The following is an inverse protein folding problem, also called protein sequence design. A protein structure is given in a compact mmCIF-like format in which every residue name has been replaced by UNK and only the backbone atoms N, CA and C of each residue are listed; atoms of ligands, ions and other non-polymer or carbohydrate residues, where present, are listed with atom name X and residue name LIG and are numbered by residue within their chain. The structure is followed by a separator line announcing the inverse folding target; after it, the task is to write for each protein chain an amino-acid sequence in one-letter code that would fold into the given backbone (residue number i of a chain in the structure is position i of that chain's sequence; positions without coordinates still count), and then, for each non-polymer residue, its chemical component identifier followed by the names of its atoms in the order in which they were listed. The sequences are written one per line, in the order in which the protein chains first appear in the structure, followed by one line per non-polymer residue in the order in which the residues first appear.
data_IF_719165325868
#
_entry.id   IF_719165325868
#
_cell.length_a   1.000
_cell.length_b   1.000
_cell.length_c   1.000
_cell.angle_alpha   90.00
_cell.angle_beta   90.00
_cell.angle_gamma   90.00
#
_symmetry.space_group_name_H-M   'P 1'
#
loop_
_entity.id
_entity.type
_entity.pdbx_description
1 polymer ?
#
# COMPACT_ATOMS: atom_id res chain seq x y z
N UNK A 1 6.08 39.22 3.55
CA UNK A 1 5.08 38.31 4.31
C UNK A 1 4.63 37.54 4.17
N UNK A 2 3.58 37.54 2.94
CA UNK A 2 2.35 36.77 2.51
C UNK A 2 2.27 35.60 1.70
N UNK A 3 3.63 35.85 0.65
CA UNK A 3 4.25 34.75 0.23
C UNK A 3 4.87 33.28 0.96
N UNK A 4 5.07 33.54 2.17
CA UNK A 4 5.48 32.80 2.80
C UNK A 4 4.48 32.39 4.05
N UNK A 5 3.44 32.22 4.21
CA UNK A 5 2.27 32.17 4.96
C UNK A 5 1.58 31.33 4.11
N UNK A 6 1.65 31.52 2.44
CA UNK A 6 0.74 30.66 1.61
C UNK A 6 1.62 29.23 1.41
N UNK A 7 3.09 29.51 1.20
CA UNK A 7 4.17 28.10 1.11
C UNK A 7 4.04 27.79 2.36
N UNK A 8 3.49 28.05 3.86
CA UNK A 8 3.91 27.43 4.72
C UNK A 8 2.25 26.25 4.77
N UNK A 9 1.49 27.10 4.03
CA UNK A 9 -0.02 26.25 4.04
C UNK A 9 -0.30 25.27 3.33
N UNK A 10 0.59 25.63 2.09
CA UNK A 10 1.04 24.42 1.15
C UNK A 10 1.43 23.30 1.33
N UNK A 11 2.72 23.40 2.16
CA UNK A 11 3.59 22.60 2.70
C UNK A 11 2.47 22.03 3.68
N UNK A 12 1.78 21.98 4.70
CA UNK A 12 1.10 21.48 5.70
C UNK A 12 -0.35 20.31 4.86
N UNK A 13 -0.82 20.75 3.78
CA UNK A 13 -2.02 20.44 3.06
C UNK A 13 -0.97 19.07 2.20
N UNK A 14 0.45 19.12 2.06
CA UNK A 14 0.68 17.92 1.65
C UNK A 14 1.30 17.34 2.45
N UNK A 15 1.29 17.47 3.25
CA UNK A 15 1.97 16.70 5.01
C UNK A 15 0.59 15.84 5.04
N UNK A 16 -0.83 16.79 5.11
CA UNK A 16 -2.01 15.61 5.37
C UNK A 16 -2.38 15.01 4.61
N UNK A 17 -2.07 15.04 3.27
CA UNK A 17 -2.14 14.61 2.15
C UNK A 17 -1.53 12.90 2.00
N UNK A 18 -0.19 13.06 2.52
CA UNK A 18 0.69 12.05 2.35
C UNK A 18 0.37 11.33 3.64
N UNK A 19 0.34 11.56 4.78
CA UNK A 19 -0.39 10.66 6.19
C UNK A 19 -1.50 10.21 5.77
N UNK A 20 -2.24 10.68 4.85
CA UNK A 20 -4.05 9.77 4.77
C UNK A 20 -3.35 8.81 3.41
N UNK A 21 -2.77 9.06 2.63
CA UNK A 21 -2.01 7.76 1.75
C UNK A 21 -1.03 6.97 2.36
N UNK A 22 -0.17 7.25 3.10
CA UNK A 22 -0.09 6.44 3.64
C UNK A 22 -0.98 5.08 5.17
N UNK A 23 -1.69 6.39 5.42
CA UNK A 23 -2.87 5.62 6.41
C UNK A 23 -3.68 4.23 5.09
N UNK A 24 -4.28 4.69 4.22
CA UNK A 24 -4.59 4.18 2.84
C UNK A 24 -4.14 3.16 2.33
N UNK A 25 -2.55 2.85 2.13
CA UNK A 25 -1.82 1.94 1.92
C UNK A 25 -1.55 0.85 3.35
N UNK A 26 -1.32 1.25 4.10
CA UNK A 26 -1.36 0.33 5.58
C UNK A 26 -2.69 -0.47 5.68
N UNK A 27 -3.98 0.14 5.20
CA UNK A 27 -4.98 -0.31 5.06
C UNK A 27 -5.29 -1.06 4.17
N UNK A 28 -4.99 -1.09 2.85
CA UNK A 28 -5.04 -2.01 1.79
C UNK A 28 -4.23 -3.29 1.86
N UNK A 29 -2.75 -2.86 2.57
CA UNK A 29 -1.70 -4.14 2.54
C UNK A 29 -2.45 -5.14 3.46
N UNK A 30 -2.90 -4.92 4.38
CA UNK A 30 -3.18 -5.36 5.72
C UNK A 30 -4.49 -6.22 5.29
N UNK A 31 -5.59 -5.33 3.97
CA UNK A 31 -6.53 -6.43 4.04
C UNK A 31 -6.21 -7.37 2.41
N UNK A 32 -5.22 -6.88 2.00
CA UNK A 32 -4.37 -7.96 1.21
C UNK A 32 -3.72 -9.46 1.62
N UNK A 33 -3.10 -8.90 2.75
CA UNK A 33 -2.49 -9.78 3.76
C UNK A 33 -3.49 -11.17 4.33
N UNK A 34 -4.65 -10.37 4.56
CA UNK A 34 -5.87 -11.21 5.30
C UNK A 34 -6.08 -12.19 3.66
N UNK A 35 -6.54 -11.86 2.50
CA UNK A 35 -6.82 -12.12 1.54
C UNK A 35 -5.71 -13.41 1.05
N UNK A 36 -4.15 -13.37 1.57
CA UNK A 36 -3.51 -14.27 1.32
C UNK A 36 -3.44 -15.55 2.53
N UNK A 37 -3.79 -15.04 3.93
CA UNK A 37 -4.58 -16.07 4.84
C UNK A 37 -5.49 -17.06 4.31
N UNK A 38 -6.43 -16.29 3.53
CA UNK A 38 -7.92 -16.97 3.12
C UNK A 38 -7.36 -17.97 1.96
N UNK A 39 -6.57 -17.47 1.01
CA UNK A 39 -5.48 -18.73 -0.01
C UNK A 39 -5.35 -19.76 0.89
N UNK A 40 -4.16 -19.14 1.49
CA UNK A 40 -3.53 -20.38 2.32
C UNK A 40 -4.61 -21.46 3.24
N UNK A 41 -5.74 -20.92 3.51
CA UNK A 41 -6.66 -21.60 4.46
C UNK A 41 -7.46 -22.46 3.50
N UNK A 42 -7.76 -21.97 2.05
CA UNK A 42 -7.87 -22.75 1.08
C UNK A 42 -7.48 -24.30 0.33
N UNK A 43 -6.06 -23.52 0.53
CA UNK A 43 -5.02 -24.72 -0.08
C UNK A 43 -4.41 -25.57 0.71
N UNK A 44 -5.06 -25.48 2.20
CA UNK A 44 -4.81 -26.93 3.06
C UNK A 44 -5.69 -27.84 2.85
N UNK A 45 -6.69 -27.85 1.90
CA UNK A 45 -7.90 -28.15 1.51
C UNK A 45 -7.45 -29.79 1.12
N UNK A 46 -7.76 -30.93 1.55
CA UNK A 46 -7.20 -32.17 0.82
C UNK A 46 -7.78 -32.56 -0.33
N UNK A 47 -9.33 -31.77 -0.40
CA UNK A 47 -9.93 -32.19 -1.73
C UNK A 47 -9.61 -31.66 -3.15
N UNK A 48 -8.72 -30.60 -2.80
CA UNK A 48 -8.46 -29.81 -3.97
C UNK A 48 -8.15 -30.58 -5.47
N UNK A 49 -7.47 -30.78 -6.67
CA UNK A 49 -6.86 -31.19 -7.64
C UNK A 49 -5.97 -30.51 -7.55
N UNK A 50 -5.09 -31.05 -8.48
CA UNK A 50 -3.40 -30.45 -8.29
C UNK A 50 -3.68 -29.05 -9.30
N UNK A 51 -5.13 -28.97 -10.71
CA UNK A 51 -5.21 -27.94 -11.15
C UNK A 51 -5.59 -26.50 -9.89
N UNK A 52 -6.62 -27.15 -9.31
CA UNK A 52 -6.69 -25.97 -8.50
C UNK A 52 -6.12 -25.34 -6.93
N UNK A 53 -5.09 -26.13 -6.81
CA UNK A 53 -3.92 -25.70 -6.13
C UNK A 53 -2.99 -25.13 -7.07
N UNK A 54 -3.09 -26.27 -8.63
CA UNK A 54 -1.84 -24.41 -9.23
C UNK A 54 -2.54 -22.91 -9.12
N UNK A 55 -4.09 -22.73 -9.30
CA UNK A 55 -4.42 -21.57 -9.59
C UNK A 55 -4.64 -20.65 -8.22
N UNK A 56 -4.43 -21.85 -6.87
CA UNK A 56 -4.20 -20.69 -6.01
C UNK A 56 -2.85 -20.08 -5.61
N UNK A 57 -1.71 -21.02 -6.08
CA UNK A 57 -0.44 -20.48 -6.08
C UNK A 57 0.12 -19.13 -6.92
N UNK A 58 -0.94 -19.31 -8.10
CA UNK A 58 -0.99 -18.41 -8.75
C UNK A 58 -1.20 -16.74 -8.47
N UNK A 59 -2.76 -17.27 -7.96
CA UNK A 59 -3.52 -15.96 -6.76
C UNK A 59 -2.18 -15.45 -6.08
N UNK A 60 -1.85 -16.89 -5.42
CA UNK A 60 -1.01 -16.27 -4.28
C UNK A 60 0.34 -15.20 -4.55
N UNK A 61 1.15 -15.46 -5.04
CA UNK A 61 1.91 -15.37 -6.10
C UNK A 61 1.52 -13.66 -6.74
N UNK A 62 0.45 -13.17 -7.51
CA UNK A 62 -0.07 -12.19 -8.07
C UNK A 62 -0.33 -11.13 -6.72
N UNK A 63 -0.74 -11.92 -5.50
CA UNK A 63 -0.98 -11.24 -4.55
C UNK A 63 0.53 -10.28 -3.53
N UNK A 64 1.15 -11.08 -3.52
CA UNK A 64 2.56 -11.03 -3.05
C UNK A 64 3.23 -10.30 -3.53
N UNK A 65 3.20 -10.12 -5.02
CA UNK A 65 4.00 -9.53 -5.87
C UNK A 65 3.18 -7.82 -5.95
N UNK A 66 1.98 -7.71 -5.51
CA UNK A 66 0.99 -6.68 -4.88
C UNK A 66 1.32 -6.33 -3.79
N UNK A 67 1.35 -6.58 -2.73
CA UNK A 67 1.83 -6.24 -1.60
C UNK A 67 3.33 -5.66 -2.07
N UNK A 68 4.19 -6.43 -1.97
CA UNK A 68 5.61 -5.65 -2.26
C UNK A 68 5.58 -4.70 -3.18
N UNK A 69 4.81 -4.32 -3.63
CA UNK A 69 5.01 -2.82 -4.38
C UNK A 69 4.37 -2.03 -3.77
N UNK A 70 3.19 -2.35 -2.84
CA UNK A 70 2.71 -1.62 -2.00
C UNK A 70 3.47 -1.07 -0.68
N UNK A 71 4.35 -2.04 -0.13
CA UNK A 71 4.80 -2.17 1.09
C UNK A 71 6.25 -0.98 0.75
N UNK A 72 6.97 -1.05 -0.86
CA UNK A 72 7.74 -0.33 -1.32
C UNK A 72 7.73 1.25 -1.09
N UNK A 73 6.01 1.33 -2.16
CA UNK A 73 5.32 2.79 -2.03
C UNK A 73 5.14 3.39 -0.75
N UNK A 74 4.31 2.69 0.43
CA UNK A 74 4.18 2.80 1.37
C UNK A 74 6.10 3.36 2.41
N UNK A 75 6.70 2.99 1.88
CA UNK A 75 7.94 2.85 2.16
C UNK A 75 8.62 4.28 1.83
N UNK A 76 8.52 4.52 0.93
CA UNK A 76 8.54 5.88 0.37
C UNK A 76 8.33 7.09 0.27
N UNK A 77 6.58 6.47 0.76
CA UNK A 77 5.82 8.03 1.31
C UNK A 77 6.16 8.46 2.67
N UNK A 78 6.60 7.26 3.38
CA UNK A 78 6.83 7.66 5.05
C UNK A 78 8.23 8.17 5.21
N UNK A 79 9.17 7.94 3.98
CA UNK A 79 10.27 8.13 3.95
C UNK A 79 10.46 10.32 3.81
N UNK A 80 9.74 9.98 2.51
CA UNK A 80 9.17 11.46 2.76
C UNK A 80 8.76 12.28 3.72
N UNK A 81 7.63 11.29 4.19
CA UNK A 81 7.15 12.48 5.35
C UNK A 81 8.02 12.97 6.46
N UNK A 82 8.98 11.77 7.05
CA UNK A 82 9.84 11.45 7.97
C UNK A 82 11.17 12.80 7.71
N UNK A 83 11.82 12.84 6.32
CA UNK A 83 12.67 13.96 5.81
C UNK A 83 11.50 15.34 5.92
N UNK A 84 10.44 15.77 5.80
CA UNK A 84 9.81 16.99 6.39
C UNK A 84 9.97 17.43 4.46
N UNK A 85 9.90 16.51 3.82
CA UNK A 85 9.87 16.86 2.45
C UNK A 85 8.48 16.81 1.35
N UNK A 86 7.47 17.07 2.10
CA UNK A 86 6.26 17.00 1.72
C UNK A 86 5.80 17.38 -0.11
N UNK A 87 5.49 15.96 -0.62
CA UNK A 87 6.01 16.50 -2.39
C UNK A 87 4.43 16.36 -2.55
N UNK A 88 3.96 17.25 -3.41
CA UNK A 88 2.54 17.60 -3.92
C UNK A 88 2.18 16.23 -4.56
N UNK A 89 1.89 15.26 -4.92
CA UNK A 89 1.38 14.35 -5.82
C UNK A 89 0.51 14.79 -6.63
N UNK A 90 0.66 15.36 -7.74
CA UNK A 90 -0.25 15.62 -9.05
C UNK A 90 -1.02 14.53 -9.61
N UNK A 91 -1.91 13.95 -9.08
CA UNK A 91 -2.60 12.94 -9.62
C UNK A 91 -3.08 13.68 -11.39
N UNK A 92 -2.82 13.07 -11.96
CA UNK A 92 -3.10 13.63 -13.50
C UNK A 92 -4.43 13.21 -13.59
#
# INVERSE_FOLDING_TARGET
MRQSQAETRRQNVAKRSMAKEAKQLTGLIAGLRKSLEGIQKQRADTKLSGAEIGLLDERRNNLLLTIAALDDRLSAVQGLIDLGRPHIIRVH
#
